data_IF_275192901024
#
_entry.id   IF_275192901024
#
_cell.length_a   1.000
_cell.length_b   1.000
_cell.length_c   1.000
_cell.angle_alpha   90.00
_cell.angle_beta   90.00
_cell.angle_gamma   90.00
#
_symmetry.space_group_name_H-M   'P 1'
#
loop_
_entity.id
_entity.type
_entity.pdbx_description
1 polymer ?
#
# COMPACT_ATOMS: atom_id res chain seq x y z
N UNK A 1 3.02 -19.08 -7.87
CA UNK A 1 4.29 -19.39 -8.54
C UNK A 1 5.24 -18.58 -8.06
N UNK A 2 6.74 -18.59 -7.93
CA UNK A 2 7.25 -17.30 -7.42
C UNK A 2 7.54 -16.45 -7.48
N UNK A 3 7.41 -15.83 -9.77
CA UNK A 3 8.22 -14.86 -9.95
C UNK A 3 7.11 -13.68 -9.71
N UNK A 4 6.19 -14.15 -9.49
CA UNK A 4 5.52 -12.70 -8.78
C UNK A 4 5.76 -12.28 -7.51
N UNK A 5 6.31 -13.34 -6.74
CA UNK A 5 7.08 -13.18 -5.23
C UNK A 5 8.52 -11.85 -5.52
N UNK A 6 9.22 -12.31 -6.69
CA UNK A 6 10.64 -11.85 -7.06
C UNK A 6 10.07 -10.28 -7.28
N UNK A 7 9.13 -10.32 -8.41
CA UNK A 7 9.13 -9.03 -8.84
C UNK A 7 7.94 -7.98 -7.99
N UNK A 8 7.52 -8.46 -6.88
CA UNK A 8 7.06 -7.99 -5.98
C UNK A 8 7.95 -6.98 -5.01
N UNK A 9 9.16 -8.11 -5.08
CA UNK A 9 10.05 -7.46 -3.79
C UNK A 9 11.29 -6.30 -5.06
N UNK A 10 11.23 -6.48 -6.17
CA UNK A 10 12.13 -5.75 -7.22
C UNK A 10 11.59 -4.16 -7.31
N UNK A 11 10.37 -4.52 -7.44
CA UNK A 11 9.26 -3.12 -7.83
C UNK A 11 9.39 -2.04 -6.23
N UNK A 12 9.02 -3.22 -4.78
CA UNK A 12 8.97 -2.06 -3.85
C UNK A 12 10.23 -1.45 -3.66
N UNK A 13 11.48 -2.25 -3.96
CA UNK A 13 12.73 -1.39 -3.83
C UNK A 13 12.74 -0.29 -4.56
N UNK A 14 12.26 0.02 -5.90
CA UNK A 14 11.85 1.27 -6.45
C UNK A 14 11.51 1.99 -6.12
N UNK A 15 10.67 1.50 -5.25
CA UNK A 15 9.61 2.91 -4.22
C UNK A 15 10.55 3.11 -3.58
N UNK A 16 10.50 5.01 -3.37
CA UNK A 16 11.11 5.41 -2.02
C UNK A 16 10.56 5.35 -0.77
N UNK A 17 11.27 5.17 0.08
CA UNK A 17 11.02 4.66 1.74
C UNK A 17 11.32 6.19 2.22
N UNK A 18 10.03 6.86 3.18
CA UNK A 18 9.93 7.83 4.09
C UNK A 18 9.45 8.24 5.37
N UNK A 19 9.69 8.72 6.50
CA UNK A 19 8.70 8.47 7.25
C UNK A 19 7.50 9.24 7.85
N UNK A 20 6.26 8.40 7.93
CA UNK A 20 5.24 8.86 8.12
C UNK A 20 5.07 9.69 9.50
N UNK A 21 4.04 11.10 9.62
CA UNK A 21 4.19 11.45 10.84
C UNK A 21 3.14 9.74 11.84
N UNK A 22 3.88 9.68 12.87
CA UNK A 22 4.00 8.80 14.06
C UNK A 22 1.85 8.64 13.89
N UNK A 23 1.45 7.63 14.12
CA UNK A 23 0.15 7.70 13.80
C UNK A 23 -1.10 7.80 13.06
N UNK A 24 -0.05 8.27 12.31
CA UNK A 24 -0.91 9.26 10.95
C UNK A 24 -1.90 8.12 10.27
N UNK A 25 -3.23 8.01 9.75
CA UNK A 25 -3.91 7.10 9.18
C UNK A 25 -4.84 8.38 7.49
N UNK A 26 -4.22 9.14 7.51
CA UNK A 26 -5.01 10.00 6.48
C UNK A 26 -5.37 9.36 5.26
N UNK A 27 -3.91 8.40 5.07
CA UNK A 27 -4.38 8.22 3.66
C UNK A 27 -4.53 6.56 3.92
N UNK A 28 -4.71 5.86 4.99
CA UNK A 28 -5.33 4.75 5.27
C UNK A 28 -6.72 4.85 4.82
N UNK A 29 -7.28 3.67 3.68
CA UNK A 29 -8.53 3.62 3.30
C UNK A 29 -8.93 2.25 2.36
N UNK A 30 -9.95 2.00 2.07
CA UNK A 30 -9.91 1.11 1.47
C UNK A 30 -9.25 1.14 0.03
N UNK A 31 -8.31 0.13 -0.57
CA UNK A 31 -7.65 -0.07 -1.39
C UNK A 31 -7.65 -1.21 -1.54
N UNK A 32 -7.38 -1.67 -3.30
CA UNK A 32 -6.95 -3.18 -3.74
C UNK A 32 -5.53 -3.44 -4.09
N UNK A 33 -5.45 -4.48 -3.91
CA UNK A 33 -3.97 -4.81 -3.85
C UNK A 33 -3.52 -6.07 -4.66
N UNK A 34 -2.90 -7.38 -4.97
CA UNK A 34 -2.54 -8.45 -5.76
C UNK A 34 -2.61 -9.39 -4.76
N UNK A 35 -3.41 -9.95 -5.43
CA UNK A 35 -3.78 -11.55 -4.59
C UNK A 35 -2.21 -12.09 -4.07
N UNK A 36 -0.91 -11.95 -4.64
CA UNK A 36 0.45 -12.64 -3.87
C UNK A 36 0.59 -11.78 -2.26
N UNK A 37 0.44 -10.23 -2.37
CA UNK A 37 0.49 -9.65 -1.38
C UNK A 37 -0.12 -9.31 -0.33
N UNK A 38 -1.84 -9.77 -0.75
CA UNK A 38 -3.05 -9.73 0.19
C UNK A 38 -1.96 -11.08 0.90
N UNK A 39 -2.03 -12.26 0.29
CA UNK A 39 -1.83 -13.62 1.02
C UNK A 39 -0.41 -13.43 2.26
N UNK A 40 -0.01 -12.36 2.30
CA UNK A 40 1.58 -11.70 3.04
C UNK A 40 0.71 -11.09 4.09
N UNK A 41 -0.51 -10.63 4.52
CA UNK A 41 -1.60 -9.76 4.88
C UNK A 41 -1.56 -10.93 6.33
N UNK A 42 -1.61 -10.73 7.73
CA UNK A 42 -2.85 -11.61 8.48
C UNK A 42 -4.32 -11.26 7.54
N UNK A 43 -4.86 -12.63 8.05
CA UNK A 43 -6.14 -12.99 7.28
C UNK A 43 -7.29 -12.08 8.81
N UNK A 44 -7.95 -11.52 7.71
CA UNK A 44 -9.36 -10.64 8.47
C UNK A 44 -10.69 -11.55 7.84
N UNK A 45 -11.83 -11.54 8.73
CA UNK A 45 -12.81 -11.92 9.25
C UNK A 45 -13.77 -11.15 7.61
N UNK A 46 -14.28 -11.70 7.45
CA UNK A 46 -15.34 -10.75 6.31
C UNK A 46 -16.55 -10.00 6.97
N UNK A 47 -16.84 -10.20 8.49
CA UNK A 47 -17.07 -8.93 9.52
C UNK A 47 -16.30 -7.89 9.62
N UNK A 48 -15.03 -7.89 9.73
CA UNK A 48 -14.08 -7.24 9.91
C UNK A 48 -13.73 -6.24 8.90
N UNK A 49 -13.95 -6.77 7.71
CA UNK A 49 -13.61 -6.29 6.20
C UNK A 49 -14.80 -5.02 6.34
N UNK A 50 -16.31 -5.95 6.11
CA UNK A 50 -17.05 -5.12 6.12
C UNK A 50 -17.40 -3.95 7.23
N UNK A 51 -17.10 -3.96 8.43
CA UNK A 51 -17.40 -3.02 9.27
C UNK A 51 -16.41 -2.09 9.55
N UNK A 52 -14.91 -2.36 8.36
CA UNK A 52 -13.73 -1.40 8.47
C UNK A 52 -14.67 -0.65 6.86
N UNK A 53 -15.05 -1.34 6.00
CA UNK A 53 -15.17 -0.33 4.90
C UNK A 53 -16.59 0.17 4.83
N UNK A 54 -17.68 0.07 6.14
CA UNK A 54 -18.27 1.33 6.46
C UNK A 54 -17.84 2.09 6.64
N UNK A 55 -16.45 2.31 7.86
CA UNK A 55 -15.93 3.41 7.75
C UNK A 55 -14.98 4.39 7.19
N UNK A 56 -15.19 3.56 5.78
CA UNK A 56 -13.86 3.57 4.77
C UNK A 56 -12.54 3.62 5.54
N UNK A 57 -12.15 3.06 6.26
CA UNK A 57 -11.17 2.52 7.11
C UNK A 57 -10.06 1.42 6.50
N UNK A 58 -8.89 1.63 6.38
CA UNK A 58 -7.90 -0.05 6.27
C UNK A 58 -8.98 -1.28 7.28
N UNK A 59 -9.04 -2.20 6.85
CA UNK A 59 -8.67 -3.25 7.90
C UNK A 59 -7.81 -3.89 8.54
N UNK A 60 -7.00 -3.03 8.58
CA UNK A 60 -5.56 -3.62 9.15
C UNK A 60 -5.39 -1.77 10.23
N UNK A 61 -5.85 -1.21 10.05
CA UNK A 61 -5.93 0.38 10.51
C UNK A 61 -6.51 -0.01 11.68
N UNK A 62 -5.13 0.18 12.75
CA UNK A 62 -5.20 0.44 14.50
C UNK A 62 -4.77 1.38 15.05
N UNK A 63 -5.43 1.59 16.20
CA UNK A 63 -5.14 3.09 17.11
C UNK A 63 -4.43 3.67 17.24
N UNK A 64 -2.94 2.97 17.11
CA UNK A 64 -1.56 3.77 15.92
C UNK A 64 -1.64 4.10 15.06
N UNK A 65 -2.03 3.75 14.35
CA UNK A 65 -1.82 3.48 12.65
C UNK A 65 -1.70 2.40 12.27
N UNK A 66 -1.08 2.08 10.81
CA UNK A 66 -1.42 0.70 10.50
C UNK A 66 -0.59 -0.26 10.78
N UNK A 67 -1.24 -1.46 11.23
CA UNK A 67 -0.74 -2.39 11.77
C UNK A 67 -0.14 -3.58 11.21
N UNK A 68 0.25 -3.19 9.53
CA UNK A 68 1.11 -4.34 8.69
C UNK A 68 1.82 -3.72 8.31
N UNK A 69 2.55 -2.31 8.87
CA UNK A 69 3.19 -1.03 8.33
C UNK A 69 4.33 -1.75 7.54
N UNK A 70 5.41 -2.74 7.75
CA UNK A 70 6.51 -3.37 7.54
C UNK A 70 6.10 -4.31 6.16
N UNK A 71 4.53 -4.66 5.93
CA UNK A 71 4.43 -5.60 5.20
C UNK A 71 3.81 -4.53 4.17
N UNK A 72 3.17 -3.36 3.97
CA UNK A 72 2.25 -2.64 3.11
C UNK A 72 2.31 -2.98 1.70
N UNK A 73 1.26 -3.41 1.14
CA UNK A 73 1.21 -3.35 -0.46
C UNK A 73 2.03 -2.04 -1.09
N UNK A 74 1.81 -2.37 -2.34
CA UNK A 74 2.98 -1.51 -2.94
C UNK A 74 1.98 -0.14 -2.94
N UNK A 75 0.73 -0.16 -2.88
CA UNK A 75 -0.10 0.63 -3.52
C UNK A 75 -0.06 1.66 -2.46
N UNK A 76 0.13 1.59 -0.89
CA UNK A 76 0.58 1.53 0.20
C UNK A 76 1.25 2.64 0.25
N UNK A 77 2.60 2.07 -0.26
CA UNK A 77 4.04 2.71 0.09
C UNK A 77 3.75 3.62 -1.54
N UNK A 78 3.09 3.78 -2.22
CA UNK A 78 3.03 5.05 -3.14
C UNK A 78 2.81 6.32 -2.79
N UNK A 79 2.26 6.01 -1.69
CA UNK A 79 1.66 7.55 -1.23
C UNK A 79 2.24 8.04 -0.73
N UNK A 80 2.61 8.91 -1.09
CA UNK A 80 3.43 10.39 -0.84
C UNK A 80 4.88 10.63 -1.51
N UNK A 81 5.13 9.33 -2.31
CA UNK A 81 5.99 9.24 -2.94
C UNK A 81 6.47 10.01 -4.41
N UNK A 82 4.60 10.20 -4.87
CA UNK A 82 4.71 10.69 -6.13
C UNK A 82 3.23 11.85 -6.14
N UNK A 83 3.20 12.68 -7.15
CA UNK A 83 2.27 13.93 -6.88
C UNK A 83 0.83 13.50 -7.12
N UNK A 84 1.05 12.29 -7.82
CA UNK A 84 -0.82 11.48 -7.97
C UNK A 84 -1.07 11.04 -6.67
N UNK A 85 -0.85 10.70 -5.94
CA UNK A 85 -0.54 10.00 -4.41
C UNK A 85 0.12 10.81 -3.40
N UNK A 86 -0.32 11.92 -3.30
CA UNK A 86 0.61 13.07 -2.61
C UNK A 86 0.04 13.00 -0.77
N UNK A 87 0.76 12.79 0.03
CA UNK A 87 0.16 12.57 1.38
C UNK A 87 -0.29 14.17 1.69
N UNK A 88 -1.31 14.02 2.44
CA UNK A 88 -2.19 14.95 2.98
C UNK A 88 -1.68 15.51 4.03
N UNK A 89 -0.76 15.06 4.53
CA UNK A 89 0.51 15.85 5.41
C UNK A 89 1.66 16.63 4.94
N UNK A 90 1.78 16.45 3.40
CA UNK A 90 3.17 16.88 2.87
C UNK A 90 4.27 16.12 3.32
N UNK A 91 4.05 14.92 3.88
CA UNK A 91 4.89 13.98 3.89
C UNK A 91 5.67 13.64 2.23
N UNK A 92 7.14 13.16 2.57
CA UNK A 92 7.40 12.38 1.06
C UNK A 92 8.66 12.31 1.17
N UNK A 93 9.59 11.09 0.48
CA UNK A 93 11.13 11.05 0.47
C UNK A 93 11.85 12.40 -0.30
N UNK A 94 13.12 12.51 0.14
CA UNK A 94 13.61 13.85 -0.52
C UNK A 94 13.46 13.87 -2.04
N UNK A 95 13.62 12.42 -2.86
CA UNK A 95 13.10 12.89 -4.20
C UNK A 95 11.93 12.06 -4.42
N UNK A 96 11.08 12.35 -5.40
CA UNK A 96 9.76 11.83 -5.51
C UNK A 96 10.39 10.13 -6.42
N UNK A 97 9.39 9.28 -6.66
CA UNK A 97 9.52 8.36 -6.90
C UNK A 97 10.14 8.44 -8.64
N UNK A 98 11.03 7.77 -9.30
CA UNK A 98 11.16 7.50 -10.65
C UNK A 98 10.16 7.67 -11.49
N UNK A 99 9.96 8.48 -12.42
CA UNK A 99 8.52 8.01 -13.11
C UNK A 99 8.50 6.89 -14.15
N UNK A 100 9.77 6.40 -14.36
CA UNK A 100 9.71 5.01 -15.13
C UNK A 100 9.58 3.69 -13.77
N UNK A 101 9.45 4.29 -12.85
CA UNK A 101 9.64 3.21 -11.55
C UNK A 101 8.18 3.39 -11.34
N UNK A 102 7.26 4.30 -11.20
CA UNK A 102 6.13 4.09 -10.77
C UNK A 102 5.36 3.67 -11.92
N UNK A 103 5.31 3.78 -13.13
CA UNK A 103 4.81 3.52 -14.09
C UNK A 103 4.74 1.62 -14.11
N UNK A 104 6.04 1.09 -14.04
CA UNK A 104 6.35 -0.38 -13.98
C UNK A 104 5.41 -0.81 -12.64
N UNK A 105 5.32 -0.08 -11.50
CA UNK A 105 4.49 -0.33 -10.29
C UNK A 105 3.25 0.08 -11.19
N UNK A 106 2.58 0.90 -11.25
CA UNK A 106 1.45 0.93 -12.16
C UNK A 106 0.80 -0.30 -13.37
N UNK A 107 1.78 -0.70 -13.75
CA UNK A 107 1.74 -1.71 -14.85
C UNK A 107 1.59 -2.91 -13.96
N UNK A 108 2.17 -3.39 -13.07
CA UNK A 108 2.38 -4.49 -12.41
C UNK A 108 0.96 -4.70 -11.54
N UNK A 109 0.09 -3.42 -11.37
CA UNK A 109 -0.83 -3.31 -10.73
C UNK A 109 -2.25 -4.03 -11.49
N UNK A 110 -2.06 -3.27 -12.60
CA UNK A 110 -3.06 -3.22 -13.81
C UNK A 110 -2.85 -4.90 -14.59
N UNK A 111 -1.65 -5.56 -13.94
CA UNK A 111 -1.52 -6.46 -14.91
C UNK A 111 -2.10 -7.61 -13.93
N UNK A 112 -2.29 -7.87 -12.71
CA UNK A 112 -2.37 -8.68 -11.30
C UNK A 112 -4.22 -8.35 -11.08
N UNK A 113 -5.02 -9.89 -10.66
CA UNK A 113 -5.69 -9.83 -10.15
C UNK A 113 -5.94 -8.97 -9.10
N UNK A 114 -6.43 -7.89 -8.58
CA UNK A 114 -6.71 -7.05 -7.59
C UNK A 114 -7.72 -7.61 -6.82
N UNK A 115 -7.48 -7.47 -5.39
CA UNK A 115 -8.59 -7.76 -3.68
C UNK A 115 -8.28 -6.95 -3.02
N UNK A 116 -9.83 -6.58 -3.00
CA UNK A 116 -10.18 -5.56 -1.69
C UNK A 116 -8.70 -5.74 -0.36
N UNK A 117 -8.08 -4.87 0.25
CA UNK A 117 -7.58 -5.33 1.38
C UNK A 117 -8.09 -4.97 2.90
#
# INVERSE_FOLDING_TARGET
MSCNRHKIHFLRELIPSFECEPGCHDCCGPVTTSAEEMAALPRKSAEEQAAALERLDCVHLGPQGCTVYGERPMICRLFGTTPRLACPRGRGPAEPIEPEAEQLVHQFIASTRQVLV
#
